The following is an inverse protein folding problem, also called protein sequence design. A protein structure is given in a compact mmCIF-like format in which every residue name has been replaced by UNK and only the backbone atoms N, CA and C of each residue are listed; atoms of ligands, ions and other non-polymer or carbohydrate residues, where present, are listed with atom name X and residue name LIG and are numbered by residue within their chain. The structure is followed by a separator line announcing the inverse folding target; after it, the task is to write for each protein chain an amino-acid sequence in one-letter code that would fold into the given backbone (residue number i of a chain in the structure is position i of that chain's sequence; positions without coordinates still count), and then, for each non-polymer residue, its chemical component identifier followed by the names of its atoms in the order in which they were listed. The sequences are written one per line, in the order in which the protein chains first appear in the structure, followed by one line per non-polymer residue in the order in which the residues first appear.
data_IF_092554396254
#
_entry.id   IF_092554396254
#
_cell.length_a   1.000
_cell.length_b   1.000
_cell.length_c   1.000
_cell.angle_alpha   90.00
_cell.angle_beta   90.00
_cell.angle_gamma   90.00
#
_symmetry.space_group_name_H-M   'P 1'
#
loop_
_entity.id
_entity.type
_entity.pdbx_description
1 polymer ?
#
# COMPACT_ATOMS: atom_id res chain seq x y z
N UNK A 1 10.72 2.49 14.30
CA UNK A 1 10.61 1.47 13.64
C UNK A 1 9.99 1.40 12.55
N UNK A 2 9.67 0.41 11.41
CA UNK A 2 9.20 -0.08 10.55
C UNK A 2 8.98 -1.19 9.95
N UNK A 3 7.41 -1.64 10.04
CA UNK A 3 6.50 -3.31 10.02
C UNK A 3 5.42 -3.11 9.31
N UNK A 4 5.13 -4.32 9.10
CA UNK A 4 3.84 -4.98 8.30
C UNK A 4 2.96 -4.46 9.76
N UNK A 5 1.79 -3.88 9.11
CA UNK A 5 0.64 -4.02 9.97
C UNK A 5 -0.35 -5.28 10.49
N UNK A 6 -1.05 -5.20 10.88
CA UNK A 6 -2.10 -6.80 11.44
C UNK A 6 -2.92 -6.52 10.70
N UNK A 7 -4.19 -7.48 10.66
CA UNK A 7 -5.45 -6.78 9.93
C UNK A 7 -6.63 -6.46 11.19
N UNK A 8 -5.97 -7.00 12.50
CA UNK A 8 -6.55 -6.39 14.01
C UNK A 8 -6.47 -4.87 13.71
N UNK A 9 -5.53 -4.23 13.44
CA UNK A 9 -4.94 -2.69 13.16
C UNK A 9 -5.76 -1.90 11.88
N UNK A 10 -6.81 -2.77 11.90
CA UNK A 10 -7.34 -1.74 10.75
C UNK A 10 -8.69 -0.70 11.20
N UNK A 11 -8.55 -0.40 11.75
CA UNK A 11 -9.34 0.57 12.37
C UNK A 11 -8.78 1.89 12.64
N UNK A 12 -9.72 3.23 12.60
CA UNK A 12 -9.87 4.38 13.10
C UNK A 12 -8.95 4.79 14.57
N UNK A 13 -8.91 3.82 15.35
CA UNK A 13 -8.47 3.84 17.17
C UNK A 13 -6.88 3.49 17.13
N UNK A 14 -6.36 2.88 16.23
CA UNK A 14 -4.96 1.81 16.42
C UNK A 14 -3.91 2.97 16.11
N UNK A 15 -3.75 4.47 15.63
CA UNK A 15 -2.79 4.95 15.23
C UNK A 15 -3.28 6.10 14.46
N UNK A 16 -2.56 7.24 14.13
CA UNK A 16 -2.70 8.05 12.75
C UNK A 16 -2.27 7.31 11.39
N UNK A 17 -3.64 7.96 10.45
CA UNK A 17 -3.55 7.47 9.33
C UNK A 17 -3.45 7.79 8.12
N UNK A 18 -2.41 7.38 7.43
CA UNK A 18 -1.64 7.93 5.91
C UNK A 18 -1.69 6.86 4.84
N UNK A 19 -2.91 7.42 4.04
CA UNK A 19 -2.96 6.75 2.62
C UNK A 19 -2.74 7.72 1.66
N UNK A 20 -1.70 6.52 1.00
CA UNK A 20 -0.88 7.20 -0.41
C UNK A 20 -0.99 6.90 -1.57
N UNK A 21 -1.73 6.86 -2.64
CA UNK A 21 -1.96 6.61 -4.08
C UNK A 21 -0.21 6.99 -4.29
N UNK A 22 0.35 6.33 -4.88
CA UNK A 22 1.92 6.62 -5.17
C UNK A 22 2.29 6.27 -6.48
N UNK A 23 2.38 7.57 -7.38
CA UNK A 23 3.54 7.42 -8.81
C UNK A 23 4.94 7.85 -8.84
N UNK A 24 5.19 7.73 -9.67
CA UNK A 24 6.58 7.53 -10.04
C UNK A 24 7.33 8.67 -11.05
N UNK A 25 7.12 9.87 -11.15
CA UNK A 25 7.12 10.88 -11.85
C UNK A 25 8.01 11.98 -11.46
N UNK A 26 8.85 13.07 -12.75
CA UNK A 26 9.89 13.69 -12.47
C UNK A 26 9.15 14.68 -11.86
N UNK A 27 8.33 15.55 -12.35
CA UNK A 27 7.87 17.15 -12.88
C UNK A 27 6.07 16.99 -12.79
N UNK A 28 5.41 15.71 -12.56
CA UNK A 28 3.63 15.52 -12.15
C UNK A 28 3.96 15.41 -10.77
N UNK A 29 2.95 15.76 -10.58
CA UNK A 29 1.72 15.36 -9.33
C UNK A 29 0.89 14.09 -9.39
N UNK A 30 2.12 13.23 -8.99
CA UNK A 30 1.86 11.76 -9.47
C UNK A 30 1.75 10.98 -7.87
N UNK A 31 1.67 11.62 -6.86
CA UNK A 31 1.02 10.83 -5.70
C UNK A 31 -0.33 11.69 -5.19
N UNK A 32 -0.52 11.04 -4.54
CA UNK A 32 -2.38 11.19 -3.41
C UNK A 32 -1.81 10.73 -2.64
N UNK A 33 -2.19 12.12 -1.26
CA UNK A 33 -1.90 11.88 -0.02
C UNK A 33 -2.84 12.16 0.62
N UNK A 34 -3.80 11.37 1.47
CA UNK A 34 -4.21 11.73 2.51
C UNK A 34 -4.14 11.58 3.99
N UNK A 35 -4.08 12.47 4.69
CA UNK A 35 -3.89 12.22 6.42
C UNK A 35 -5.06 12.39 7.33
N UNK A 36 -5.11 11.66 8.40
CA UNK A 36 -6.40 10.97 8.97
C UNK A 36 -7.30 11.49 8.24
N UNK A 37 -7.93 12.73 9.11
CA UNK A 37 -9.70 12.90 8.58
C UNK A 37 -9.52 13.90 7.12
N UNK A 38 -8.32 14.64 7.01
CA UNK A 38 -7.65 15.61 5.64
C UNK A 38 -8.32 15.39 4.57
N UNK A 39 -8.68 16.30 3.83
CA UNK A 39 -8.87 15.79 2.26
C UNK A 39 -7.51 15.37 1.65
N UNK A 40 -7.38 14.70 0.42
CA UNK A 40 -6.60 14.11 -0.42
C UNK A 40 -5.70 15.14 -1.26
N UNK A 41 -4.61 15.15 -0.76
CA UNK A 41 -3.69 16.29 -1.78
C UNK A 41 -2.74 15.83 -2.22
N UNK A 42 -2.84 16.39 -3.74
CA UNK A 42 -1.97 15.53 -4.82
C UNK A 42 -0.38 16.76 -4.69
N UNK A 43 0.41 15.30 -5.08
CA UNK A 43 1.97 15.99 -4.65
C UNK A 43 2.75 15.35 -5.59
N UNK A 44 3.75 16.37 -5.97
CA UNK A 44 5.17 15.41 -6.09
C UNK A 44 5.43 13.91 -5.60
N UNK A 45 6.24 12.93 -5.45
CA UNK A 45 6.80 12.03 -5.09
C UNK A 45 8.06 12.57 -3.73
N UNK A 46 8.65 13.82 -4.20
CA UNK A 46 9.68 14.20 -3.35
C UNK A 46 8.38 14.93 -2.16
N UNK A 47 7.40 15.97 -2.32
CA UNK A 47 6.74 16.05 -1.31
C UNK A 47 6.14 15.37 -0.78
N UNK A 48 5.06 14.30 -1.62
CA UNK A 48 4.62 12.85 -0.57
C UNK A 48 5.69 12.41 0.34
N UNK A 49 6.83 11.94 -0.18
CA UNK A 49 8.18 11.97 1.38
C UNK A 49 8.65 12.52 2.31
N UNK A 50 8.47 14.04 1.95
CA UNK A 50 8.22 14.82 2.84
C UNK A 50 7.54 15.12 4.06
N UNK A 51 6.55 15.14 3.63
CA UNK A 51 5.11 15.14 4.66
C UNK A 51 4.65 13.53 5.34
N UNK A 52 5.05 12.69 4.62
CA UNK A 52 4.96 11.82 6.00
C UNK A 52 5.76 11.37 6.20
N UNK A 53 7.50 12.21 6.12
CA UNK A 53 8.78 11.91 7.19
C UNK A 53 8.03 12.87 8.05
N UNK A 54 7.80 13.99 7.88
CA UNK A 54 7.27 15.40 8.99
C UNK A 54 5.87 14.64 9.46
N UNK A 55 5.12 14.04 9.49
CA UNK A 55 3.99 13.79 10.10
C UNK A 55 4.37 12.45 11.12
N UNK A 56 4.93 11.15 10.32
CA UNK A 56 5.73 10.34 11.19
C UNK A 56 6.62 11.23 12.27
N UNK A 57 7.42 11.90 12.50
CA UNK A 57 8.36 12.46 13.37
C UNK A 57 7.46 13.31 14.43
N UNK A 58 6.10 13.97 13.90
CA UNK A 58 4.96 14.71 14.71
C UNK A 58 4.39 14.25 15.58
N UNK A 59 4.16 12.99 14.82
CA UNK A 59 2.85 12.00 15.63
C UNK A 59 3.53 11.43 16.93
N UNK A 60 2.34 11.01 17.96
CA UNK A 60 2.12 10.78 19.41
C UNK A 60 1.68 9.13 19.35
N UNK A 61 1.23 8.91 18.32
CA UNK A 61 0.85 7.38 18.45
C UNK A 61 1.21 6.47 16.79
N UNK A 62 1.35 5.29 16.77
CA UNK A 62 2.11 4.77 15.84
C UNK A 62 1.27 5.25 14.49
N UNK A 63 1.98 5.40 13.70
CA UNK A 63 1.27 5.55 12.30
C UNK A 63 1.17 4.32 11.23
N UNK A 64 -0.09 4.25 10.91
CA UNK A 64 -0.26 3.40 9.82
C UNK A 64 -0.44 3.67 8.72
N UNK A 65 0.57 3.26 7.84
CA UNK A 65 0.90 3.75 6.34
C UNK A 65 0.36 2.69 5.43
N UNK A 66 -1.18 3.24 4.82
CA UNK A 66 -1.06 2.27 3.26
C UNK A 66 -0.91 3.09 2.21
N UNK A 67 -0.15 2.22 1.35
CA UNK A 67 0.43 2.69 0.21
C UNK A 67 -0.60 1.64 -1.40
N UNK A 68 -0.44 2.60 -2.07
CA UNK A 68 -1.32 1.99 -3.12
C UNK A 68 -0.58 1.47 -4.44
N UNK A 69 0.19 0.52 -4.18
CA UNK A 69 1.24 -0.27 -4.77
C UNK A 69 1.65 -1.61 -4.21
N UNK A 70 2.22 -2.59 -5.02
CA UNK A 70 2.35 -3.88 -4.61
C UNK A 70 3.67 -3.77 -3.52
N UNK A 71 3.32 -4.34 -2.27
CA UNK A 71 3.88 -4.19 -1.36
C UNK A 71 4.74 -5.92 -1.12
N UNK A 72 4.26 -7.09 -1.38
CA UNK A 72 4.43 -8.12 -1.61
C UNK A 72 4.90 -8.69 -2.93
N UNK A 73 5.56 -9.46 -2.91
CA UNK A 73 5.40 -10.42 -4.28
C UNK A 73 5.52 -12.07 -4.21
N UNK A 74 4.79 -12.72 -5.25
CA UNK A 74 4.46 -14.07 -5.03
C UNK A 74 5.74 -15.06 -6.00
N UNK A 75 5.85 -15.57 -5.52
CA UNK A 75 6.70 -16.76 -6.67
C UNK A 75 6.22 -18.09 -6.29
N UNK A 76 6.11 -19.30 -7.50
CA UNK A 76 6.06 -20.19 -8.01
C UNK A 76 7.65 -21.26 -6.69
N UNK A 77 6.61 -22.57 -7.05
CA UNK A 77 7.39 -23.61 -6.33
C UNK A 77 8.85 -23.91 -7.30
N UNK A 78 8.59 -23.12 -8.87
CA UNK A 78 9.92 -23.19 -9.29
C UNK A 78 10.61 -21.96 -9.01
N UNK A 79 10.52 -20.61 -7.80
CA UNK A 79 11.11 -19.46 -8.31
C UNK A 79 10.52 -18.80 -8.81
N UNK A 80 9.78 -19.14 -10.17
CA UNK A 80 9.37 -18.19 -10.81
C UNK A 80 8.17 -16.68 -10.64
N UNK A 81 7.97 -15.80 -10.85
CA UNK A 81 7.21 -14.87 -10.26
C UNK A 81 5.59 -14.96 -10.52
N UNK A 82 5.03 -14.91 -9.66
CA UNK A 82 3.65 -15.01 -10.10
C UNK A 82 2.56 -14.19 -9.23
N UNK A 83 1.16 -14.13 -10.18
CA UNK A 83 0.37 -12.90 -10.02
C UNK A 83 -0.41 -13.33 -8.48
N UNK A 84 -0.68 -12.79 -7.41
CA UNK A 84 -1.55 -13.08 -6.36
C UNK A 84 -2.89 -13.24 -6.40
N UNK A 85 -3.42 -13.83 -5.51
CA UNK A 85 -4.91 -14.13 -5.44
C UNK A 85 -6.02 -12.77 -6.47
N UNK A 86 -5.48 -11.54 -5.31
CA UNK A 86 -6.16 -10.09 -5.60
C UNK A 86 -6.21 -9.78 -7.12
N UNK A 87 -4.97 -10.03 -7.74
CA UNK A 87 -4.63 -9.45 -8.52
C UNK A 87 -5.88 -10.38 -10.76
N UNK A 88 -6.09 -11.42 -9.87
CA UNK A 88 -7.10 -12.46 -11.15
C UNK A 88 -8.38 -12.03 -10.34
N UNK A 89 -9.27 -11.54 -11.23
CA UNK A 89 -10.78 -11.00 -11.00
C UNK A 89 -11.29 -11.41 -12.69
N UNK A 90 -12.55 -13.02 -12.47
CA UNK A 90 -12.67 -13.44 -13.58
C UNK A 90 -11.88 -13.93 -14.89
N UNK A 91 -11.95 -13.07 -15.80
CA UNK A 91 -11.01 -12.95 -17.34
C UNK A 91 -10.22 -12.01 -17.30
N UNK A 92 -9.89 -10.79 -15.94
CA UNK A 92 -9.97 -9.77 -16.17
C UNK A 92 -8.12 -10.21 -15.30
N UNK A 93 -6.87 -9.34 -15.30
CA UNK A 93 -6.01 -9.77 -14.77
C UNK A 93 -4.71 -8.27 -14.57
N UNK A 94 -4.46 -7.67 -13.71
CA UNK A 94 -4.56 -6.49 -12.73
C UNK A 94 -2.74 -7.14 -12.51
N UNK A 95 -1.87 -7.20 -13.23
CA UNK A 95 -0.56 -8.23 -13.69
C UNK A 95 0.44 -7.20 -12.69
N UNK A 96 0.33 -7.12 -10.88
CA UNK A 96 1.14 -6.35 -10.70
C UNK A 96 2.74 -6.55 -10.40
N UNK A 97 2.97 -7.62 -11.79
CA UNK A 97 4.47 -7.71 -11.87
C UNK A 97 4.72 -7.14 -13.08
N UNK A 98 4.19 -6.48 -13.89
CA UNK A 98 4.17 -6.10 -14.80
C UNK A 98 3.92 -4.23 -15.05
N UNK A 99 5.22 -4.11 -15.87
CA UNK A 99 4.43 -2.20 -16.62
C UNK A 99 4.64 -1.38 -15.33
N UNK A 100 3.33 -0.95 -15.06
CA UNK A 100 2.90 0.13 -13.91
C UNK A 100 2.96 -0.67 -12.34
N UNK A 101 2.62 -1.55 -12.24
CA UNK A 101 2.98 -2.27 -11.01
C UNK A 101 4.13 -2.27 -10.86
N UNK A 102 4.91 -2.42 -11.40
CA UNK A 102 6.61 -2.65 -11.15
C UNK A 102 7.50 -1.18 -10.87
N UNK A 103 6.68 -0.14 -11.60
CA UNK A 103 6.88 1.22 -11.41
C UNK A 103 6.67 1.97 -10.14
N UNK A 104 5.07 1.17 -9.73
CA UNK A 104 4.77 1.81 -8.45
C UNK A 104 5.98 1.43 -7.21
N UNK A 105 5.65 -0.32 -7.39
CA UNK A 105 6.73 -0.85 -6.32
C UNK A 105 8.03 -0.04 -6.17
N UNK A 106 8.53 -0.28 -7.17
CA UNK A 106 10.01 0.43 -7.16
C UNK A 106 9.64 1.82 -6.17
N UNK A 107 8.65 2.71 -6.82
CA UNK A 107 8.92 4.22 -5.84
C UNK A 107 8.29 3.79 -4.64
N UNK A 108 7.67 2.68 -4.20
CA UNK A 108 7.53 2.66 -2.31
C UNK A 108 8.54 1.89 -2.11
N UNK A 109 9.69 1.62 -2.45
CA UNK A 109 10.59 0.88 -2.15
C UNK A 109 11.60 1.86 -1.87
N UNK A 110 11.57 3.01 -2.86
CA UNK A 110 12.25 4.52 -2.18
C UNK A 110 12.02 5.31 -1.19
N UNK A 111 10.32 5.10 -1.18
CA UNK A 111 9.59 5.53 -0.10
C UNK A 111 9.80 5.33 1.34
N UNK A 112 9.98 3.79 1.34
CA UNK A 112 10.07 3.23 2.38
C UNK A 112 11.62 2.69 2.43
N UNK A 113 12.58 3.10 1.75
CA UNK A 113 13.98 3.26 2.24
C UNK A 113 14.44 4.33 2.88
N UNK A 114 13.39 5.72 2.46
CA UNK A 114 13.98 6.74 2.86
C UNK A 114 13.45 7.13 4.06
N UNK A 115 12.37 6.19 4.51
CA UNK A 115 11.35 6.61 5.94
C UNK A 115 12.58 5.75 6.98
N UNK A 116 12.92 4.72 6.04
CA UNK A 116 14.45 3.54 7.16
C UNK A 116 15.39 4.29 7.66
N UNK A 117 15.41 4.59 6.48
CA UNK A 117 17.15 5.68 6.67
C UNK A 117 17.10 6.98 7.89
N UNK A 118 16.02 7.49 8.09
CA UNK A 118 15.50 8.71 8.81
C UNK A 118 15.42 8.01 10.36
N UNK A 119 15.13 6.60 10.37
CA UNK A 119 15.34 6.20 11.86
C UNK A 119 14.20 6.36 12.52
N UNK A 120 12.85 6.67 12.58
CA UNK A 120 11.80 7.21 13.02
C UNK A 120 11.60 6.95 14.33
N UNK A 121 11.61 7.34 15.31
CA UNK A 121 10.91 7.21 16.79
C UNK A 121 9.75 6.53 16.77
N UNK A 122 8.96 7.14 16.03
CA UNK A 122 7.63 6.20 16.21
C UNK A 122 7.33 5.03 15.24
N UNK A 123 6.77 3.93 15.82
CA UNK A 123 6.42 3.01 15.21
C UNK A 123 5.59 3.18 13.77
N UNK A 124 6.35 2.41 12.68
CA UNK A 124 5.51 2.70 11.18
C UNK A 124 4.85 1.18 10.41
N UNK A 125 3.40 1.25 10.69
CA UNK A 125 2.63 -0.11 10.34
C UNK A 125 2.22 -0.08 8.91
N UNK A 126 3.25 -0.83 7.92
CA UNK A 126 2.61 -1.03 6.60
C UNK A 126 1.43 -1.79 5.88
N UNK A 127 0.24 -1.19 4.94
CA UNK A 127 -0.42 -2.06 4.32
C UNK A 127 -0.70 -1.62 3.48
N UNK A 128 -1.35 -2.53 2.33
CA UNK A 128 -1.09 -2.61 0.86
C UNK A 128 -2.17 -2.05 0.84
N UNK A 129 -2.22 -1.08 -0.21
CA UNK A 129 -3.44 -0.86 -0.66
C UNK A 129 -3.73 -1.49 -2.18
N UNK A 130 -5.10 -1.82 -2.58
CA UNK A 130 -5.70 -1.77 -3.98
C UNK A 130 -6.83 -1.45 -4.25
N UNK A 131 -6.76 -0.78 -4.89
CA UNK A 131 -7.94 -0.14 -6.19
C UNK A 131 -8.12 -0.69 -7.27
N UNK A 132 -8.99 -1.28 -7.38
CA UNK A 132 -9.46 -2.09 -8.49
C UNK A 132 -10.42 -1.95 -9.56
N UNK A 133 -10.33 -2.00 -10.78
CA UNK A 133 -11.58 -2.56 -11.77
C UNK A 133 -12.21 -1.03 -12.22
N UNK A 134 -11.41 0.11 -12.08
CA UNK A 134 -12.49 1.43 -12.21
C UNK A 134 -13.32 0.83 -13.97
N UNK A 135 -14.50 1.38 -14.03
CA UNK A 135 -14.81 1.82 -15.07
C UNK A 135 -13.73 2.37 -16.15
N UNK A 136 -13.89 2.03 -17.52
CA UNK A 136 -12.93 2.04 -18.85
C UNK A 136 -13.68 3.67 -19.26
N UNK A 137 -14.25 4.34 -18.77
CA UNK A 137 -15.00 5.42 -19.48
C UNK A 137 -14.75 6.45 -18.09
N UNK A 138 -14.00 6.27 -17.03
CA UNK A 138 -14.32 7.34 -15.80
C UNK A 138 -12.57 7.56 -15.71
N UNK A 139 -12.45 8.83 -16.29
CA UNK A 139 -10.49 9.35 -15.49
C UNK A 139 -10.09 9.24 -14.37
N UNK A 140 -9.02 8.77 -14.02
CA UNK A 140 -8.49 8.25 -12.85
C UNK A 140 -8.58 9.06 -11.60
N UNK A 141 -8.64 8.98 -10.80
CA UNK A 141 -8.90 10.12 -9.70
C UNK A 141 -8.72 9.63 -8.90
N UNK A 142 -7.45 9.89 -8.62
CA UNK A 142 -6.45 9.53 -7.35
C UNK A 142 -7.04 9.83 -6.07
N UNK A 143 -7.49 10.99 -5.94
CA UNK A 143 -8.51 11.12 -4.53
C UNK A 143 -9.35 10.63 -4.37
N UNK A 144 -10.05 9.47 -5.34
CA UNK A 144 -11.22 9.07 -5.21
C UNK A 144 -10.71 7.49 -4.45
N UNK A 145 -9.25 7.12 -5.14
CA UNK A 145 -8.85 5.76 -4.26
C UNK A 145 -8.01 6.04 -2.80
N UNK A 146 -7.60 7.17 -2.54
CA UNK A 146 -7.01 7.19 -1.12
C UNK A 146 -8.36 6.95 -0.33
N UNK A 147 -9.64 7.40 -0.86
CA UNK A 147 -10.97 7.58 0.19
C UNK A 147 -11.58 6.56 0.20
N UNK A 148 -11.25 5.73 -0.73
CA UNK A 148 -12.15 4.08 -0.97
C UNK A 148 -11.65 3.31 0.12
N UNK A 149 -10.03 3.46 0.34
CA UNK A 149 -9.40 2.99 1.31
C UNK A 149 -9.38 3.26 2.50
N UNK A 150 -9.61 4.76 2.70
CA UNK A 150 -10.23 5.56 3.80
C UNK A 150 -11.52 4.65 4.78
N UNK A 151 -12.36 4.54 3.62
CA UNK A 151 -13.96 3.91 4.03
C UNK A 151 -13.77 2.20 4.69
N UNK A 152 -13.09 1.40 4.51
CA UNK A 152 -12.53 0.21 5.26
C UNK A 152 -12.08 0.43 6.11
N UNK A 153 -11.44 1.23 6.52
CA UNK A 153 -10.50 1.87 8.33
C UNK A 153 -11.96 2.54 9.08
N UNK A 154 -12.25 3.33 8.54
CA UNK A 154 -13.64 3.46 8.79
C UNK A 154 -14.91 2.90 9.55
N UNK A 155 -14.79 1.76 8.47
CA UNK A 155 -16.09 0.51 9.09
C UNK A 155 -15.54 -0.75 8.48
N UNK A 156 -14.29 -1.25 9.38
CA UNK A 156 -14.28 -2.49 8.88
C UNK A 156 -14.97 -3.85 9.11
N UNK A 157 -16.34 -3.62 9.84
CA UNK A 157 -16.85 -5.02 9.89
C UNK A 157 -17.74 -4.12 8.54
N UNK A 158 -17.76 -3.62 8.13
CA UNK A 158 -18.66 -3.56 6.99
C UNK A 158 -18.29 -3.83 5.54
N UNK A 159 -17.02 -3.60 5.88
CA UNK A 159 -15.79 -4.29 4.75
C UNK A 159 -14.91 -5.04 4.82
N UNK A 160 -15.68 -6.20 5.47
CA UNK A 160 -14.26 -7.00 6.74
C UNK A 160 -14.11 -8.21 5.16
N UNK A 161 -14.63 -8.35 4.22
CA UNK A 161 -14.04 -9.00 2.70
C UNK A 161 -12.94 -7.80 2.21
N UNK A 162 -12.74 -6.75 2.27
CA UNK A 162 -11.83 -6.24 1.90
C UNK A 162 -10.35 -6.32 2.73
N UNK A 163 -10.85 -6.70 3.91
CA UNK A 163 -9.05 -6.59 4.26
C UNK A 163 -8.86 -8.14 3.92
N UNK A 164 -7.93 -8.43 3.41
CA UNK A 164 -7.18 -9.97 3.15
C UNK A 164 -5.99 -10.03 4.14
N UNK A 165 -5.77 -10.93 4.70
CA UNK A 165 -4.51 -11.70 5.17
C UNK A 165 -3.44 -11.94 4.15
N UNK A 166 -2.44 -11.78 4.45
CA UNK A 166 -1.30 -12.17 3.64
C UNK A 166 -0.83 -13.04 3.53
N UNK A 167 -1.31 -14.49 4.59
CA UNK A 167 -1.45 -15.89 3.37
C UNK A 167 -2.76 -16.18 2.66
N UNK A 168 -3.51 -15.39 2.73
CA UNK A 168 -4.86 -15.21 1.47
C UNK A 168 -4.65 -14.70 0.25
N UNK A 169 -3.25 -14.08 -0.32
CA UNK A 169 -2.73 -13.74 -1.21
C UNK A 169 -2.21 -14.91 -2.13
N UNK A 170 -1.58 -16.37 -1.39
CA UNK A 170 -1.54 -17.14 -2.42
C UNK A 170 -2.39 -17.65 -3.25
N UNK A 171 -1.73 -17.98 -4.23
CA UNK A 171 -2.71 -18.74 -5.31
C UNK A 171 -2.68 -20.25 -4.76
N UNK A 172 -1.78 -21.15 -4.79
CA UNK A 172 -1.28 -22.23 -3.67
C UNK A 172 -0.73 -22.04 -2.89
N UNK A 173 -0.69 -23.36 -2.23
CA UNK A 173 -0.13 -23.58 -0.52
C UNK A 173 1.09 -23.96 -0.96
N UNK A 174 1.54 -24.19 -2.12
CA UNK A 174 3.33 -23.86 -2.49
C UNK A 174 3.76 -22.49 -2.86
N UNK A 175 2.77 -21.36 -3.16
CA UNK A 175 3.31 -20.59 -3.59
C UNK A 175 4.41 -19.68 -2.00
N UNK A 176 5.47 -18.79 -2.42
CA UNK A 176 6.29 -17.91 -1.52
C UNK A 176 6.27 -16.40 -1.83
N UNK A 177 5.45 -15.96 -0.46
CA UNK A 177 5.72 -14.87 -0.58
C UNK A 177 6.45 -13.96 0.27
N UNK A 178 6.85 -12.86 -0.48
CA UNK A 178 7.86 -12.30 -0.02
C UNK A 178 7.97 -10.73 0.18
N UNK A 179 8.32 -9.75 1.32
CA UNK A 179 8.37 -8.30 0.99
C UNK A 179 8.88 -7.87 0.00
N UNK A 180 8.51 -6.68 -0.52
CA UNK A 180 8.88 -6.27 -1.85
C UNK A 180 10.20 -5.04 -1.64
N UNK A 181 10.61 -5.18 -0.18
CA UNK A 181 11.79 -4.41 0.74
C UNK A 181 12.95 -5.27 1.06
N UNK A 182 12.42 -6.74 0.95
CA UNK A 182 13.71 -7.43 1.40
C UNK A 182 15.31 -7.43 0.09
N UNK A 183 14.21 -6.84 -1.43
CA UNK A 183 15.57 -6.82 -1.95
C UNK A 183 16.58 -5.16 -1.94
N UNK A 184 16.10 -4.55 -1.03
CA UNK A 184 16.49 -3.03 -0.28
C UNK A 184 17.25 -3.53 1.10
N UNK A 185 17.17 -4.70 2.02
CA UNK A 185 18.00 -4.90 2.78
C UNK A 185 16.78 -4.71 4.02
N UNK A 186 15.66 -4.51 3.77
CA UNK A 186 14.62 -3.85 4.87
C UNK A 186 14.16 -4.87 5.14
N UNK A 187 13.77 -5.78 6.36
CA UNK A 187 12.64 -6.37 6.64
C UNK A 187 12.01 -5.53 7.65
N UNK A 188 10.39 -5.82 6.27
CA UNK A 188 9.15 -4.94 7.14
C UNK A 188 8.20 -6.56 7.36
N UNK A 189 8.40 -7.53 7.22
CA UNK A 189 7.43 -8.71 6.60
C UNK A 189 6.64 -8.59 5.82
N UNK A 190 5.53 -8.70 5.67
CA UNK A 190 4.37 -8.77 4.93
C UNK A 190 3.41 -8.16 5.45
N UNK A 191 2.53 -7.07 4.50
CA UNK A 191 1.34 -6.48 5.15
C UNK A 191 0.05 -6.68 4.79
N UNK A 192 -1.04 -6.98 5.88
CA UNK A 192 -2.45 -7.21 4.71
C UNK A 192 -2.58 -6.32 3.75
N UNK A 193 -3.36 -6.48 3.61
CA UNK A 193 -4.17 -5.67 2.13
C UNK A 193 -5.35 -5.50 2.39
N UNK A 194 -5.51 -4.17 1.93
CA UNK A 194 -6.89 -3.42 1.83
C UNK A 194 -7.18 -3.18 0.46
N UNK A 195 -8.74 -3.97 -0.13
CA UNK A 195 -8.98 -4.13 -1.77
C UNK A 195 -10.65 -3.24 -1.46
N UNK A 196 -10.71 -2.17 -2.40
CA UNK A 196 -11.57 -1.72 -3.00
C UNK A 196 -12.04 -1.88 -4.66
N UNK A 197 -13.20 -1.61 -4.41
CA UNK A 197 -13.11 -1.58 -6.13
C UNK A 197 -13.60 0.11 -6.53
N UNK A 198 -12.82 0.68 -7.07
CA UNK A 198 -13.11 2.03 -7.73
C UNK A 198 -14.32 2.14 -9.26
#
# INVERSE_FOLDING_TARGET
MIRAGKTNEISTESGEWLILDIGFANKTKSCCLLINERDPEELQFSEAVRCIRKHIDDANKPVNLIVEAPLSVAFDAKGNPKGRSVEKQGSKTRYWYVGPGCTVMVATIYLVKALYDSNPSNEVRLFEGFVSFKNTNEKSNHSRDVQLLREVIEMPNKFRSSIIDPDALKTSDSDVLQSAFWVAGIDTGIPPLIQRNG
#
